data_IF_971430849713
#
_entry.id   IF_971430849713
#
_cell.length_a   1.000
_cell.length_b   1.000
_cell.length_c   1.000
_cell.angle_alpha   90.00
_cell.angle_beta   90.00
_cell.angle_gamma   90.00
#
_symmetry.space_group_name_H-M   'P 1'
#
loop_
_entity.id
_entity.type
_entity.pdbx_description
1 polymer ?
#
# COMPACT_ATOMS: atom_id res chain seq x y z
N UNK A 1 -5.88 16.35 -7.10
CA UNK A 1 -6.15 16.31 -5.67
C UNK A 1 -5.76 15.32 -5.37
N UNK A 2 -5.12 15.31 -3.79
CA UNK A 2 -4.27 14.57 -2.89
C UNK A 2 -5.54 14.16 -1.94
N UNK A 3 -5.98 12.66 -1.70
CA UNK A 3 -6.80 12.11 -1.34
C UNK A 3 -5.81 10.80 0.25
N UNK A 4 -6.56 10.73 1.33
CA UNK A 4 -6.02 9.88 1.90
C UNK A 4 -6.26 8.30 1.97
N UNK A 5 -4.96 7.24 1.96
CA UNK A 5 -5.16 6.50 1.83
C UNK A 5 -5.38 5.55 2.84
N UNK A 6 -6.52 4.70 3.52
CA UNK A 6 -6.46 4.16 4.44
C UNK A 6 -6.56 2.38 4.26
N UNK A 7 -7.13 1.41 5.78
CA UNK A 7 -6.79 0.58 5.32
C UNK A 7 -8.12 -0.19 6.49
N UNK A 8 -9.65 -0.25 5.78
CA UNK A 8 -10.48 -0.37 6.52
C UNK A 8 -10.05 -2.02 7.32
N UNK A 9 -10.37 -1.87 9.14
CA UNK A 9 -9.43 -3.37 9.57
C UNK A 9 -10.58 -4.71 9.76
N UNK A 10 -11.61 -4.22 9.26
CA UNK A 10 -12.47 -5.11 9.27
C UNK A 10 -12.80 -6.29 7.86
N UNK A 11 -12.24 -5.63 6.91
CA UNK A 11 -11.95 -6.69 5.61
C UNK A 11 -10.93 -6.61 4.83
N UNK A 12 -10.50 -5.10 5.16
CA UNK A 12 -8.68 -5.43 4.59
C UNK A 12 -8.90 -4.20 3.41
N UNK A 13 -9.94 -3.76 3.36
CA UNK A 13 -10.31 -2.80 2.27
C UNK A 13 -9.69 -1.34 1.84
N UNK A 14 -9.18 -1.52 1.03
CA UNK A 14 -8.45 -0.22 0.54
C UNK A 14 -9.26 1.42 0.25
N UNK A 15 -9.20 2.06 1.55
CA UNK A 15 -9.95 3.19 1.47
C UNK A 15 -9.05 4.50 1.11
N UNK A 16 -10.17 5.46 -0.31
CA UNK A 16 -8.98 6.79 -0.48
C UNK A 16 -10.48 7.56 -0.81
N UNK A 17 -9.55 8.71 0.29
CA UNK A 17 -10.50 9.85 0.26
C UNK A 17 -11.90 9.64 0.76
N UNK A 18 -12.10 8.61 1.70
CA UNK A 18 -13.96 8.21 1.77
C UNK A 18 -14.47 8.16 0.62
N UNK A 19 -14.48 7.82 -0.80
CA UNK A 19 -15.17 8.06 -1.97
C UNK A 19 -14.63 6.83 -2.56
N UNK A 20 -13.63 6.05 -2.31
CA UNK A 20 -13.32 4.47 -2.77
C UNK A 20 -12.93 3.76 -2.21
N UNK A 21 -13.49 2.85 -2.10
CA UNK A 21 -13.36 1.38 -1.75
C UNK A 21 -13.16 0.15 -2.87
N UNK A 22 -12.20 -0.40 -2.11
CA UNK A 22 -11.51 -1.33 -3.54
C UNK A 22 -10.95 -2.58 -2.06
N UNK A 23 -11.69 -3.60 -2.83
CA UNK A 23 -11.71 -4.70 -1.98
C UNK A 23 -11.00 -5.81 -2.52
N UNK A 24 -11.18 -7.20 -1.48
CA UNK A 24 -10.22 -8.35 -1.88
C UNK A 24 -11.02 -8.84 -3.66
N UNK A 25 -10.35 -9.55 -4.37
CA UNK A 25 -10.86 -10.33 -5.52
C UNK A 25 -12.22 -9.01 -6.45
N UNK A 26 -11.59 -7.77 -5.74
CA UNK A 26 -12.66 -6.82 -6.98
C UNK A 26 -12.20 -6.65 -8.65
N UNK A 27 -12.61 -6.65 -9.51
CA UNK A 27 -12.44 -6.88 -11.12
C UNK A 27 -11.87 -5.46 -11.30
N UNK A 28 -10.57 -5.71 -11.96
CA UNK A 28 -9.35 -4.84 -12.58
C UNK A 28 -9.98 -3.26 -13.67
N UNK A 29 -11.38 -3.93 -14.42
CA UNK A 29 -11.92 -2.82 -15.38
C UNK A 29 -13.02 -1.89 -14.25
N UNK A 30 -13.54 -2.85 -13.00
CA UNK A 30 -13.92 -2.12 -12.02
C UNK A 30 -13.17 -0.71 -11.52
N UNK A 31 -11.95 -1.40 -11.30
CA UNK A 31 -10.63 -0.56 -9.91
C UNK A 31 -10.61 0.55 -11.16
N UNK A 32 -10.42 0.61 -12.71
CA UNK A 32 -9.87 1.56 -13.27
C UNK A 32 -10.89 2.90 -13.27
N UNK A 33 -12.05 1.79 -13.43
CA UNK A 33 -13.21 2.78 -13.71
C UNK A 33 -13.41 4.27 -12.26
N UNK A 34 -13.60 2.97 -11.38
CA UNK A 34 -13.59 3.69 -10.25
C UNK A 34 -12.27 4.65 -9.10
N UNK A 35 -11.17 4.34 -9.92
CA UNK A 35 -9.94 4.70 -9.64
C UNK A 35 -9.28 5.91 -10.59
N UNK A 36 -10.30 6.20 -11.38
CA UNK A 36 -9.26 7.17 -12.46
C UNK A 36 -8.98 8.01 -12.53
N UNK A 37 -9.01 8.85 -11.69
CA UNK A 37 -8.67 10.11 -11.17
C UNK A 37 -7.27 10.13 -10.45
N UNK A 38 -7.02 9.10 -9.84
CA UNK A 38 -5.87 8.21 -9.46
C UNK A 38 -4.92 7.64 -10.04
N UNK A 39 -5.34 7.01 -11.15
CA UNK A 39 -4.69 5.78 -12.29
C UNK A 39 -3.39 6.85 -12.46
N UNK A 40 -2.08 6.28 -12.35
CA UNK A 40 -0.67 7.02 -12.68
C UNK A 40 -0.29 6.05 -14.41
N UNK A 41 -0.71 5.04 -14.29
CA UNK A 41 -0.72 3.76 -15.18
C UNK A 41 -0.79 2.30 -14.81
N UNK A 42 -0.52 1.65 -15.82
CA UNK A 42 -0.71 -0.12 -15.69
C UNK A 42 0.58 -0.66 -15.90
N UNK A 43 1.33 -1.93 -15.58
CA UNK A 43 2.11 -2.90 -15.82
C UNK A 43 1.60 -4.13 -15.90
N UNK A 44 1.09 -4.73 -17.36
CA UNK A 44 1.12 -6.44 -16.99
C UNK A 44 2.85 -6.89 -17.46
N UNK A 45 2.93 -8.26 -16.92
CA UNK A 45 4.09 -8.72 -16.66
C UNK A 45 3.54 -10.29 -17.70
N UNK A 46 2.66 -10.13 -18.30
CA UNK A 46 1.97 -11.55 -19.41
C UNK A 46 2.38 -12.80 -18.80
N UNK A 47 2.15 -12.98 -16.93
CA UNK A 47 2.50 -14.04 -17.07
C UNK A 47 0.97 -14.17 -15.43
N UNK A 48 -0.28 -13.92 -16.05
CA UNK A 48 -1.55 -13.33 -14.95
C UNK A 48 -1.32 -12.61 -14.33
N UNK A 49 -0.26 -11.77 -13.53
CA UNK A 49 0.06 -10.47 -13.22
C UNK A 49 0.15 -9.15 -13.50
N UNK A 50 -0.95 -8.40 -13.22
CA UNK A 50 -0.64 -6.78 -13.48
C UNK A 50 -0.51 -5.76 -12.43
N UNK A 51 -0.02 -4.58 -12.08
CA UNK A 51 0.03 -3.65 -11.28
C UNK A 51 -0.79 -2.40 -12.00
N UNK A 52 -1.74 -1.91 -11.06
CA UNK A 52 -2.16 -0.74 -11.38
C UNK A 52 -1.59 0.62 -10.48
N UNK A 53 -0.65 1.76 -10.76
CA UNK A 53 -0.49 2.57 -10.44
C UNK A 53 -1.29 3.83 -9.70
N UNK A 54 -1.24 3.74 -8.43
CA UNK A 54 -2.35 4.93 -7.70
C UNK A 54 -1.23 6.34 -7.44
N UNK A 55 -1.37 7.65 -7.54
CA UNK A 55 -0.70 8.61 -7.55
C UNK A 55 -1.58 9.59 -6.58
N UNK A 56 -0.92 10.77 -6.53
CA UNK A 56 -1.68 11.69 -5.86
C UNK A 56 -2.49 11.56 -4.49
N UNK A 57 -1.57 10.33 -3.42
CA UNK A 57 -2.08 9.70 -2.25
C UNK A 57 -1.48 10.22 -1.19
N UNK A 58 -1.89 10.49 0.08
CA UNK A 58 -1.14 10.78 1.61
C UNK A 58 -1.25 9.63 1.91
N UNK A 59 -0.71 9.18 3.17
CA UNK A 59 -1.22 8.37 4.02
C UNK A 59 0.02 9.06 5.16
N UNK A 60 -1.03 8.74 6.54
CA UNK A 60 -0.85 9.65 7.74
C UNK A 60 0.03 10.88 7.61
N UNK A 61 -0.88 11.45 6.54
CA UNK A 61 -0.70 12.92 5.76
C UNK A 61 0.53 13.08 5.30
N UNK A 62 1.49 12.18 4.90
CA UNK A 62 2.48 12.33 3.99
C UNK A 62 2.15 11.87 2.62
N UNK A 63 2.91 12.70 1.58
CA UNK A 63 2.94 12.11 0.14
C UNK A 63 3.13 10.54 0.03
N UNK A 64 2.21 9.92 -0.41
CA UNK A 64 2.44 8.53 -0.58
C UNK A 64 1.59 8.26 -1.99
N UNK A 65 2.32 7.09 -2.89
CA UNK A 65 1.81 6.14 -4.24
C UNK A 65 1.39 4.89 -3.68
N UNK A 66 0.56 4.61 -4.36
CA UNK A 66 0.34 2.80 -4.14
C UNK A 66 0.33 2.37 -5.04
N UNK A 67 0.59 0.83 -5.43
CA UNK A 67 0.66 -0.35 -6.37
C UNK A 67 -0.15 -1.22 -6.15
N UNK A 68 -1.30 -1.62 -6.93
CA UNK A 68 -2.87 -3.00 -6.74
C UNK A 68 -2.13 -4.24 -7.61
N UNK A 69 -1.41 -5.01 -6.94
CA UNK A 69 -1.16 -6.11 -7.57
C UNK A 69 -2.68 -7.20 -7.87
N UNK A 70 -2.91 -7.33 -8.77
CA UNK A 70 -3.60 -8.21 -9.88
C UNK A 70 -3.23 -9.57 -10.11
N UNK A 71 -4.06 -10.54 -9.80
CA UNK A 71 -3.68 -12.03 -10.59
C UNK A 71 -4.97 -12.57 -11.13
N UNK A 72 -4.89 -12.59 -12.17
CA UNK A 72 -6.10 -12.77 -13.27
C UNK A 72 -7.15 -12.07 -13.45
N UNK A 73 -6.87 -10.53 -13.27
CA UNK A 73 -7.71 -9.70 -13.26
C UNK A 73 -8.24 -8.78 -12.16
N UNK A 74 -7.84 -9.57 -10.75
CA UNK A 74 -8.49 -9.76 -9.62
C UNK A 74 -7.49 -9.08 -8.78
N UNK A 75 -7.92 -8.06 -7.60
CA UNK A 75 -7.16 -7.40 -6.62
C UNK A 75 -6.76 -9.05 -5.64
N UNK A 76 -5.11 -8.74 -5.33
CA UNK A 76 -4.92 -9.73 -4.92
C UNK A 76 -4.10 -9.12 -3.45
N UNK A 77 -3.58 -8.50 -3.99
CA UNK A 77 -2.60 -7.36 -2.29
C UNK A 77 -2.65 -5.60 -3.38
N UNK A 78 -1.89 -5.09 -2.31
CA UNK A 78 -1.42 -3.85 -2.57
C UNK A 78 -0.07 -3.51 -1.68
N UNK A 79 0.42 -2.55 -2.52
CA UNK A 79 1.61 -2.08 -1.78
C UNK A 79 1.77 -0.37 -1.72
N UNK A 80 2.16 0.03 -0.93
CA UNK A 80 2.38 1.72 -1.07
C UNK A 80 3.39 2.01 -0.85
N UNK A 81 4.29 3.14 -0.65
CA UNK A 81 5.29 4.15 -0.19
C UNK A 81 5.06 5.00 0.35
N UNK A 82 5.75 5.59 1.56
CA UNK A 82 5.79 7.17 1.51
C UNK A 82 6.66 7.83 1.61
N UNK A 83 6.39 9.34 1.20
CA UNK A 83 7.89 10.09 0.90
C UNK A 83 8.06 10.87 2.25
N UNK A 84 8.91 10.33 3.10
CA UNK A 84 8.92 11.69 4.25
C UNK A 84 9.54 12.96 4.28
N UNK A 85 9.14 13.89 4.38
CA UNK A 85 10.22 15.41 4.80
C UNK A 85 11.72 15.06 5.16
N UNK A 86 12.78 15.78 4.69
CA UNK A 86 13.78 15.80 4.60
C UNK A 86 14.37 13.75 4.87
N UNK A 87 13.84 12.95 4.20
CA UNK A 87 14.53 11.68 4.34
C UNK A 87 15.62 11.68 3.02
N UNK A 88 16.52 11.80 4.14
CA UNK A 88 18.40 11.12 3.64
C UNK A 88 18.13 10.54 2.45
N UNK A 89 18.70 10.80 1.12
CA UNK A 89 19.50 10.10 0.10
C UNK A 89 20.92 10.36 -0.28
N UNK A 90 20.96 8.78 -0.24
CA UNK A 90 22.82 8.85 -1.21
C UNK A 90 23.06 8.04 -2.30
N UNK A 91 23.31 9.11 -3.38
CA UNK A 91 23.55 8.54 -4.84
C UNK A 91 21.36 8.05 -5.26
N UNK A 92 21.05 9.13 -4.71
CA UNK A 92 19.21 9.08 -5.11
C UNK A 92 18.88 7.69 -4.57
N UNK A 93 19.30 7.00 -4.20
CA UNK A 93 19.00 6.01 -2.99
C UNK A 93 18.22 6.44 -2.10
N UNK A 94 17.57 5.57 -0.55
CA UNK A 94 17.29 6.31 0.47
C UNK A 94 18.50 5.41 1.62
N UNK A 95 18.83 6.24 2.33
CA UNK A 95 19.57 5.09 3.34
C UNK A 95 18.80 4.55 3.95
N UNK A 96 19.76 3.66 4.99
CA UNK A 96 18.82 2.65 5.67
C UNK A 96 18.51 3.46 6.98
N UNK A 97 18.72 4.44 7.68
CA UNK A 97 17.96 5.72 8.21
C UNK A 97 16.63 5.90 7.96
N UNK A 98 17.00 6.46 6.74
CA UNK A 98 15.34 7.19 6.79
C UNK A 98 14.42 6.01 5.87
N UNK A 99 15.02 5.02 5.30
CA UNK A 99 14.21 3.63 5.28
C UNK A 99 13.32 3.10 6.65
N UNK A 100 14.23 3.19 7.99
CA UNK A 100 13.60 2.76 9.51
C UNK A 100 12.63 3.97 9.62
N UNK A 101 13.13 5.41 9.34
CA UNK A 101 12.29 6.21 9.85
C UNK A 101 10.86 6.33 8.90
N UNK A 102 10.95 5.43 7.33
CA UNK A 102 9.69 5.47 6.89
C UNK A 102 8.87 4.25 7.58
N UNK A 103 9.35 3.02 8.13
CA UNK A 103 8.82 2.07 8.81
C UNK A 103 8.18 2.82 9.82
N UNK A 104 9.05 2.90 10.74
CA UNK A 104 8.47 3.70 11.95
C UNK A 104 7.63 4.69 11.71
N UNK A 105 7.21 5.36 10.51
CA UNK A 105 6.22 6.06 10.78
C UNK A 105 5.32 5.77 10.62
N UNK A 106 5.12 4.11 8.85
CA UNK A 106 3.99 3.77 8.76
C UNK A 106 3.11 2.70 10.08
N UNK A 107 4.75 2.14 10.71
CA UNK A 107 3.41 1.13 11.55
C UNK A 107 3.04 2.23 12.92
N UNK A 108 3.43 3.85 12.96
CA UNK A 108 3.13 4.38 14.10
C UNK A 108 1.23 4.63 13.47
N UNK A 109 1.41 5.09 12.27
CA UNK A 109 -0.20 5.19 11.74
C UNK A 109 -1.00 3.83 11.75
N UNK A 110 -0.31 2.75 11.27
CA UNK A 110 -0.98 1.82 11.19
C UNK A 110 -1.58 1.06 12.75
N UNK A 111 -0.95 1.57 13.87
CA UNK A 111 -1.30 0.53 15.00
C UNK A 111 -2.22 1.89 15.58
N UNK A 112 -2.18 3.47 15.32
CA UNK A 112 -3.58 3.86 15.45
C UNK A 112 -4.54 3.97 14.68
N UNK A 113 -4.08 3.71 13.10
CA UNK A 113 -5.63 2.92 12.45
C UNK A 113 -6.17 1.65 12.73
N UNK A 114 -5.25 0.60 13.30
CA UNK A 114 -6.27 -0.53 13.46
C UNK A 114 -6.40 -0.93 15.24
N UNK A 115 -5.38 0.08 16.08
CA UNK A 115 -6.15 0.67 17.24
C UNK A 115 -5.16 -1.11 18.41
N UNK A 116 -4.53 -1.40 17.64
CA UNK A 116 -3.49 -2.75 17.42
C UNK A 116 -1.89 -2.63 17.73
N UNK A 117 -1.24 -3.54 18.54
CA UNK A 117 0.79 -3.30 18.59
C UNK A 117 0.65 -4.06 17.59
N UNK A 118 1.21 -3.47 16.87
CA UNK A 118 2.11 -4.51 15.52
C UNK A 118 2.93 -5.51 15.86
N UNK A 119 2.97 -6.33 16.63
CA UNK A 119 3.75 -7.50 16.35
C UNK A 119 4.78 -8.03 15.32
N UNK A 120 5.99 -7.97 15.02
CA UNK A 120 6.96 -8.84 14.23
C UNK A 120 6.81 -7.96 12.76
N UNK A 121 6.10 -7.35 12.96
CA UNK A 121 5.83 -6.29 11.73
C UNK A 121 4.73 -6.32 10.71
N UNK A 122 3.78 -6.85 11.42
CA UNK A 122 2.72 -7.65 10.53
C UNK A 122 1.13 -7.64 11.58
N UNK A 123 0.28 -7.18 10.78
CA UNK A 123 -1.29 -7.66 11.53
C UNK A 123 -1.97 -9.22 10.78
N UNK A 124 -2.13 -10.10 11.19
CA UNK A 124 -2.75 -10.77 10.80
C UNK A 124 -4.49 -11.36 10.90
N UNK A 125 -5.03 -11.48 9.99
CA UNK A 125 -6.64 -11.46 10.13
C UNK A 125 -7.07 -12.35 9.06
N UNK A 126 -8.39 -12.98 9.96
CA UNK A 126 -9.05 -13.96 8.82
C UNK A 126 -8.95 -13.68 7.02
N UNK A 127 -9.37 -12.38 6.94
CA UNK A 127 -9.20 -12.52 5.33
C UNK A 127 -7.90 -11.35 4.46
N UNK A 128 -6.76 -11.89 5.18
CA UNK A 128 -5.48 -11.41 5.18
C UNK A 128 -4.15 -10.51 6.00
N UNK A 129 -3.45 -9.64 5.66
CA UNK A 129 -2.14 -9.63 6.20
C UNK A 129 -1.99 -7.90 6.08
N UNK A 130 -1.90 -7.33 7.07
CA UNK A 130 -1.45 -5.95 6.49
C UNK A 130 0.03 -5.71 7.31
N UNK A 131 1.08 -5.53 6.37
CA UNK A 131 2.55 -5.41 6.99
C UNK A 131 3.70 -3.80 6.92
N UNK A 132 4.61 -3.84 7.68
CA UNK A 132 5.57 -2.91 7.27
C UNK A 132 6.49 -3.17 7.83
N UNK A 133 7.55 -3.78 7.00
CA UNK A 133 8.87 -4.10 7.79
C UNK A 133 10.22 -3.99 6.32
N UNK A 134 11.76 -3.96 6.83
CA UNK A 134 12.54 -3.66 5.92
C UNK A 134 12.43 -5.14 5.23
N UNK A 135 12.33 -4.79 3.72
CA UNK A 135 13.14 -5.53 2.74
C UNK A 135 14.64 -5.91 2.43
N UNK A 136 15.18 -7.00 3.05
CA UNK A 136 16.77 -6.70 3.00
C UNK A 136 17.28 -7.30 1.56
N UNK A 137 16.26 -7.37 0.50
CA UNK A 137 16.13 -7.81 -1.02
C UNK A 137 16.40 -6.36 -1.80
N UNK A 138 15.07 -5.66 -1.88
CA UNK A 138 15.09 -4.40 -2.20
C UNK A 138 15.87 -3.34 -1.67
N UNK A 139 16.09 -3.78 -0.67
CA UNK A 139 17.27 -2.53 0.39
C UNK A 139 15.95 -1.54 0.88
N UNK A 140 14.91 -1.82 0.91
CA UNK A 140 13.97 -0.53 1.02
C UNK A 140 13.03 -0.78 2.06
N UNK A 141 12.01 0.21 2.36
CA UNK A 141 10.92 -0.19 3.53
C UNK A 141 9.77 -0.64 2.17
N UNK A 142 9.19 -1.85 2.74
CA UNK A 142 8.13 -2.59 2.50
C UNK A 142 6.82 -3.04 3.35
N UNK A 143 5.52 -2.05 3.05
CA UNK A 143 4.40 -2.12 3.24
C UNK A 143 2.97 -2.18 2.35
N UNK A 144 2.16 -2.88 2.88
CA UNK A 144 1.21 -3.63 2.21
C UNK A 144 0.12 -4.09 3.10
N UNK A 145 -0.61 -4.70 2.09
CA UNK A 145 -2.01 -5.51 2.17
C UNK A 145 -1.87 -6.72 1.26
N UNK A 146 -2.25 -7.94 1.98
CA UNK A 146 -3.06 -9.03 1.05
C UNK A 146 -3.52 -10.22 1.62
N UNK A 147 -4.28 -10.45 0.44
CA UNK A 147 -5.63 -10.92 0.71
C UNK A 147 -5.10 -12.48 0.71
N UNK A 148 -6.19 -13.49 1.29
CA UNK A 148 -6.10 -14.72 1.29
C UNK A 148 -6.74 -15.42 0.38
N UNK A 149 -6.63 -16.41 -0.80
CA UNK A 149 -6.83 -16.75 -1.41
C UNK A 149 -8.34 -17.33 -0.63
N UNK A 150 -9.31 -17.03 -0.67
CA UNK A 150 -10.71 -17.34 -0.19
C UNK A 150 -11.05 -19.08 -1.65
#
# INVERSE_FOLDING_TARGET
MTAELTIDPSDGAICIGGQLRLVASQEKTGIETLASEWLGGSRDLHNSYEWLQLRGLTFGKQPAGASLCLHEHRLISAHWGVSLPGAAMEEGWPTQQAINQEIKFVRRVLTAMFRMELTDGAFSFPWGTVWSRFDPKGFSASHGVSYRKS
#
